data_IF_131034438454
#
_entry.id   IF_131034438454
#
_cell.length_a   1.000
_cell.length_b   1.000
_cell.length_c   1.000
_cell.angle_alpha   90.00
_cell.angle_beta   90.00
_cell.angle_gamma   90.00
#
_symmetry.space_group_name_H-M   'P 1'
#
loop_
_entity.id
_entity.type
_entity.pdbx_description
1 polymer ?
#
# COMPACT_ATOMS: atom_id res chain seq x y z
N UNK A 1 25.21 12.14 -11.58
CA UNK A 1 24.34 12.61 -10.75
C UNK A 1 24.47 10.60 -9.49
N UNK A 2 23.92 11.05 -8.60
CA UNK A 2 24.03 9.80 -7.56
C UNK A 2 22.79 9.15 -8.07
N UNK A 3 22.71 7.53 -7.61
CA UNK A 3 21.29 7.01 -7.95
C UNK A 3 19.87 7.66 -7.20
N UNK A 4 18.80 7.61 -7.52
CA UNK A 4 17.45 8.55 -6.81
C UNK A 4 16.82 7.22 -6.33
N UNK A 5 16.11 7.39 -5.74
CA UNK A 5 14.90 6.51 -5.41
C UNK A 5 13.49 6.85 -4.60
N UNK A 6 12.45 6.27 -4.90
CA UNK A 6 11.55 6.16 -4.44
C UNK A 6 10.54 5.39 -3.58
N UNK A 7 10.23 5.39 -1.98
CA UNK A 7 10.77 4.60 -0.77
C UNK A 7 9.07 5.08 -0.60
N UNK A 8 8.49 3.77 -0.85
CA UNK A 8 7.01 3.66 -0.03
C UNK A 8 6.80 2.93 1.55
N UNK A 9 6.17 3.79 1.93
CA UNK A 9 5.72 3.53 3.11
C UNK A 9 4.73 2.49 3.28
N UNK A 10 5.02 1.10 3.28
CA UNK A 10 3.58 0.06 3.32
C UNK A 10 3.53 -0.43 4.77
N UNK A 11 2.59 -1.35 4.55
CA UNK A 11 2.24 -2.29 5.61
C UNK A 11 2.22 -3.59 5.58
N UNK A 12 2.44 -4.78 6.82
CA UNK A 12 2.05 -6.10 6.51
C UNK A 12 0.42 -5.99 6.24
N UNK A 13 -0.04 -5.32 6.63
CA UNK A 13 -1.49 -5.66 6.14
C UNK A 13 -1.84 -6.09 4.31
N UNK A 14 -1.12 -5.38 4.01
CA UNK A 14 -0.84 -5.59 2.33
C UNK A 14 -1.26 -7.27 1.73
N UNK A 15 -0.92 -8.27 2.89
CA UNK A 15 -1.60 -9.54 2.47
C UNK A 15 -2.16 -9.74 3.02
N UNK A 16 -3.21 -9.29 3.30
CA UNK A 16 -4.71 -9.09 3.91
C UNK A 16 -5.65 -8.47 2.99
N UNK A 17 -5.26 -7.69 1.89
CA UNK A 17 -5.31 -6.67 1.30
C UNK A 17 -6.69 -7.17 -0.25
N UNK A 18 -7.11 -6.95 -0.86
CA UNK A 18 -8.12 -7.34 -2.05
C UNK A 18 -8.15 -6.40 -2.71
N UNK A 19 -7.25 -5.96 -3.83
CA UNK A 19 -7.66 -5.09 -4.93
C UNK A 19 -9.18 -5.65 -5.79
N UNK A 20 -9.78 -4.69 -6.04
CA UNK A 20 -11.34 -4.83 -6.95
C UNK A 20 -11.28 -3.66 -8.06
N UNK A 21 -10.94 -3.87 -9.02
CA UNK A 21 -10.10 -2.95 -10.17
C UNK A 21 -11.51 -2.68 -10.59
N UNK A 22 -12.89 -2.74 -10.16
CA UNK A 22 -14.30 -2.35 -10.52
C UNK A 22 -14.93 -1.51 -9.22
N UNK A 23 -13.99 -1.44 -8.15
CA UNK A 23 -14.73 -1.07 -7.15
C UNK A 23 -13.76 -0.64 -6.29
N UNK A 24 -12.70 -0.18 -6.30
CA UNK A 24 -11.27 0.24 -5.71
C UNK A 24 -12.01 1.35 -4.33
N UNK A 25 -12.90 1.84 -4.00
CA UNK A 25 -13.26 2.84 -3.22
C UNK A 25 -14.60 1.89 -2.18
N UNK A 26 -14.30 0.66 -2.50
CA UNK A 26 -15.77 0.16 -2.11
C UNK A 26 -17.27 1.02 -1.67
N UNK A 27 -17.39 1.59 -2.80
CA UNK A 27 -18.76 2.23 -3.21
C UNK A 27 -20.05 1.87 -3.76
N UNK A 28 -19.44 0.34 -4.76
CA UNK A 28 -20.29 -0.18 -5.05
C UNK A 28 -21.77 -0.67 -3.81
N UNK A 29 -21.42 -0.88 -3.32
CA UNK A 29 -22.52 -2.04 -2.54
C UNK A 29 -22.41 -2.96 -2.41
N UNK A 30 -21.18 -3.73 -2.91
CA UNK A 30 -21.26 -4.99 -3.14
C UNK A 30 -20.76 -5.88 -1.90
N UNK A 31 -19.85 -4.75 -0.95
CA UNK A 31 -18.96 -4.48 0.67
C UNK A 31 -19.44 -3.78 1.45
N UNK A 32 -19.51 -3.58 2.46
CA UNK A 32 -19.28 -2.30 3.24
C UNK A 32 -18.20 -2.09 3.77
N UNK A 33 -17.61 -0.74 3.62
CA UNK A 33 -16.53 -0.11 3.86
C UNK A 33 -16.19 -0.70 5.23
N UNK A 34 -14.68 -1.01 5.53
CA UNK A 34 -14.41 -0.47 7.07
C UNK A 34 -12.66 -0.23 6.86
N UNK A 35 -12.30 0.40 8.15
CA UNK A 35 -10.70 0.89 8.43
C UNK A 35 -10.00 -0.27 7.55
N UNK A 36 -10.14 -1.11 7.72
CA UNK A 36 -9.06 -2.55 7.51
C UNK A 36 -9.29 -2.99 6.25
N UNK A 37 -10.31 -3.25 5.65
CA UNK A 37 -11.04 -3.40 4.25
C UNK A 37 -9.97 -2.20 3.41
N UNK A 38 -10.70 -1.02 3.81
CA UNK A 38 -9.76 -0.04 2.65
C UNK A 38 -8.08 -0.01 3.06
N UNK A 39 -7.83 0.20 4.21
CA UNK A 39 -6.25 0.10 4.43
C UNK A 39 -5.78 -0.94 4.04
N UNK A 40 -6.19 -1.91 4.05
CA UNK A 40 -5.39 -3.47 3.88
C UNK A 40 -5.11 -3.64 2.11
N UNK A 41 -6.71 -3.43 1.31
CA UNK A 41 -6.16 -3.12 0.22
C UNK A 41 -5.76 -1.78 -0.60
N UNK A 42 -5.72 -0.61 -0.07
CA UNK A 42 -4.68 0.13 -0.51
C UNK A 42 -3.21 -0.02 -0.09
N UNK A 43 -2.78 -0.39 1.24
CA UNK A 43 -1.56 -1.13 1.08
C UNK A 43 -1.10 -2.31 0.02
N UNK A 44 -2.07 -3.26 -0.58
CA UNK A 44 -2.07 -3.74 -1.74
C UNK A 44 -1.61 -3.21 -2.99
N UNK A 45 -3.04 -2.41 -3.27
CA UNK A 45 -2.55 -1.90 -4.77
C UNK A 45 -1.83 -0.37 -4.36
N UNK A 46 -0.45 -0.33 -3.05
CA UNK A 46 0.74 0.35 -3.68
C UNK A 46 1.58 -0.40 -4.12
N UNK A 47 1.56 -1.78 -3.40
CA UNK A 47 2.86 -3.00 -3.98
C UNK A 47 2.37 -2.91 -5.37
N UNK A 48 1.38 -3.43 -5.52
CA UNK A 48 1.00 -3.48 -7.22
C UNK A 48 1.90 -2.41 -7.90
N UNK A 49 1.41 -1.27 -7.50
CA UNK A 49 1.80 0.01 -8.17
C UNK A 49 2.79 0.58 -8.32
N UNK A 50 4.12 -0.14 -6.77
CA UNK A 50 5.15 0.22 -6.88
C UNK A 50 6.52 -0.96 -8.16
N UNK A 51 5.33 -2.21 -8.34
CA UNK A 51 6.02 -3.10 -9.34
C UNK A 51 5.70 -2.16 -10.73
N UNK A 52 4.52 -1.73 -11.08
CA UNK A 52 4.20 -1.00 -12.29
C UNK A 52 5.15 -0.35 -12.40
N UNK A 53 5.44 1.07 -11.63
CA UNK A 53 6.12 1.83 -11.67
C UNK A 53 7.74 1.59 -11.94
N UNK A 54 8.19 0.62 -11.32
CA UNK A 54 9.40 0.16 -11.80
C UNK A 54 9.58 -0.03 -13.04
N UNK A 55 8.76 -1.31 -13.48
CA UNK A 55 8.79 -1.61 -14.77
C UNK A 55 8.59 -0.57 -15.84
N UNK A 56 8.44 0.86 -15.79
CA UNK A 56 8.23 1.83 -16.49
C UNK A 56 8.94 2.76 -16.77
N UNK A 57 9.61 3.04 -15.45
CA UNK A 57 10.67 3.97 -15.01
C UNK A 57 11.96 3.56 -16.55
N UNK A 58 12.09 4.48 -17.17
CA UNK A 58 13.44 4.35 -18.04
C UNK A 58 14.60 4.19 -17.29
N UNK A 59 15.38 2.83 -17.28
CA UNK A 59 16.55 2.04 -16.96
C UNK A 59 18.03 3.20 -16.77
N UNK A 60 17.69 4.60 -17.55
CA UNK A 60 18.76 5.28 -17.70
C UNK A 60 18.31 6.18 -16.37
N UNK A 61 17.25 6.28 -16.14
CA UNK A 61 17.07 6.91 -14.66
C UNK A 61 18.04 7.11 -13.87
N UNK A 62 17.83 5.93 -13.77
CA UNK A 62 18.74 5.09 -12.54
C UNK A 62 18.06 5.12 -11.13
N UNK A 63 16.71 4.82 -11.30
CA UNK A 63 15.23 5.51 -10.19
C UNK A 63 14.80 4.31 -9.64
N UNK A 64 15.46 3.68 -8.20
CA UNK A 64 14.74 2.53 -7.86
C UNK A 64 13.77 2.54 -6.83
N UNK A 65 12.92 2.15 -7.19
CA UNK A 65 10.98 1.89 -6.33
C UNK A 65 11.25 1.00 -5.20
N UNK A 66 11.03 1.44 -3.83
CA UNK A 66 10.83 0.04 -2.95
C UNK A 66 9.72 0.64 -1.99
N UNK A 67 9.75 -0.88 -1.54
CA UNK A 67 8.79 -0.42 -0.21
C UNK A 67 8.90 -1.18 1.07
N UNK A 68 8.71 -0.10 2.27
CA UNK A 68 9.24 -0.40 3.47
C UNK A 68 8.02 -0.03 4.47
N UNK A 69 7.95 -1.55 4.94
CA UNK A 69 7.15 -1.48 6.07
C UNK A 69 7.56 -1.53 7.08
N UNK A 70 7.25 -0.39 8.24
CA UNK A 70 7.80 0.38 9.74
C UNK A 70 7.30 -0.58 10.65
N UNK A 71 6.81 -2.01 10.56
CA UNK A 71 5.87 -2.49 11.91
C UNK A 71 5.33 -1.89 12.36
N UNK A 72 4.69 -2.17 13.85
CA UNK A 72 3.96 -1.88 14.65
C UNK A 72 4.31 -0.55 15.11
N UNK A 73 4.11 1.01 14.80
CA UNK A 73 4.53 2.02 15.43
C UNK A 73 3.57 2.70 16.28
N UNK A 74 3.70 2.98 17.21
CA UNK A 74 2.77 3.56 18.10
C UNK A 74 2.70 5.33 17.60
N UNK A 75 1.80 5.15 16.53
CA UNK A 75 0.85 6.46 16.08
C UNK A 75 -0.56 6.37 16.15
N UNK A 76 -1.37 7.66 15.80
CA UNK A 76 -2.71 7.54 15.40
C UNK A 76 -3.44 7.17 14.42
N UNK A 77 -2.69 6.36 13.61
CA UNK A 77 -3.20 5.38 12.38
C UNK A 77 -3.81 4.14 12.51
N UNK A 78 -3.75 3.72 13.72
CA UNK A 78 -4.21 2.72 14.36
C UNK A 78 -5.54 2.99 15.34
N UNK A 79 -6.30 3.92 14.93
CA UNK A 79 -7.64 4.52 15.86
C UNK A 79 -8.89 3.30 16.32
N UNK A 80 -9.14 2.44 15.54
CA UNK A 80 -9.99 1.54 15.94
C UNK A 80 -9.15 -0.08 15.75
N UNK A 81 -8.17 -0.68 16.05
CA UNK A 81 -7.79 -2.12 16.25
C UNK A 81 -7.66 -2.29 17.46
N UNK A 82 -8.64 -2.66 18.39
CA UNK A 82 -8.19 -3.42 19.60
C UNK A 82 -7.52 -4.84 19.56
N UNK A 83 -7.22 -5.36 18.59
CA UNK A 83 -6.55 -6.77 18.29
C UNK A 83 -5.22 -6.68 18.41
N UNK A 84 -3.83 -5.97 18.74
CA UNK A 84 -3.06 -6.07 18.46
C UNK A 84 -1.92 -5.37 19.62
N UNK A 85 -2.35 -5.57 20.76
CA UNK A 85 -1.71 -5.28 22.09
C UNK A 85 -2.25 -6.60 22.95
#
# INVERSE_FOLDING_TARGET
GSPSRIVNVNSIMHHVGFVDSEDMNVTSGKRKFSSLVGYSSSKLAQVMFSSVLFKRLPAEAGISVLCASPGIVQTNVVLDIEFMI
#
